data_IF_439785827978
#
_entry.id   IF_439785827978
#
_cell.length_a   1.000
_cell.length_b   1.000
_cell.length_c   1.000
_cell.angle_alpha   90.00
_cell.angle_beta   90.00
_cell.angle_gamma   90.00
#
_symmetry.space_group_name_H-M   'P 1'
#
loop_
_entity.id
_entity.type
_entity.pdbx_description
1 polymer ?
#
# COMPACT_ATOMS: atom_id res chain seq x y z
N UNK A 1 14.48 -13.03 -8.00
CA UNK A 1 14.05 -13.80 -7.62
C UNK A 1 12.81 -13.10 -7.01
N UNK A 2 11.33 -12.39 -7.43
CA UNK A 2 10.92 -11.26 -6.09
C UNK A 2 10.46 -12.08 -5.45
N UNK A 3 10.09 -11.69 -3.78
CA UNK A 3 9.26 -12.18 -2.99
C UNK A 3 7.91 -11.25 -2.81
N UNK A 4 7.08 -12.41 -2.34
CA UNK A 4 5.60 -11.48 -2.03
C UNK A 4 5.31 -11.57 -0.44
N UNK A 5 5.18 -10.81 0.57
CA UNK A 5 4.94 -10.65 1.86
C UNK A 5 3.67 -10.75 2.37
N UNK A 6 2.92 -11.22 3.29
CA UNK A 6 2.10 -10.42 3.81
C UNK A 6 2.61 -10.09 5.41
N UNK A 7 1.57 -8.54 5.82
CA UNK A 7 1.82 -7.91 6.65
C UNK A 7 3.48 -7.93 7.26
N UNK A 8 4.09 -6.76 6.10
CA UNK A 8 6.00 -6.93 5.70
C UNK A 8 5.46 -5.51 6.93
N UNK A 9 7.25 -5.02 7.41
CA UNK A 9 7.40 -3.73 7.77
C UNK A 9 7.56 -2.80 6.66
N UNK A 10 8.34 -1.55 6.50
CA UNK A 10 8.24 -0.60 5.68
C UNK A 10 8.91 0.81 6.58
N UNK A 11 9.87 1.13 5.66
CA UNK A 11 9.92 2.57 6.33
C UNK A 11 8.64 3.40 6.61
N UNK A 12 8.78 4.25 7.31
CA UNK A 12 7.76 5.32 7.86
C UNK A 12 8.37 7.10 7.44
N UNK A 13 7.33 7.11 6.99
CA UNK A 13 7.15 8.62 5.86
C UNK A 13 6.81 9.90 6.73
N UNK A 14 5.92 9.58 7.40
CA UNK A 14 4.98 10.54 8.19
C UNK A 14 5.62 11.56 9.35
N UNK A 15 5.82 12.96 8.76
CA UNK A 15 6.78 13.59 10.23
C UNK A 15 5.57 13.39 11.56
N UNK A 16 3.80 13.20 11.21
CA UNK A 16 3.33 13.24 11.91
C UNK A 16 3.64 12.51 13.37
N UNK A 17 4.28 11.17 13.31
CA UNK A 17 4.68 10.70 14.52
C UNK A 17 6.35 10.39 14.30
N UNK A 18 6.92 11.70 14.97
CA UNK A 18 8.45 11.84 15.21
C UNK A 18 8.77 10.60 16.54
N UNK A 19 9.44 9.72 15.81
CA UNK A 19 9.81 8.28 16.19
C UNK A 19 9.46 6.71 15.94
N UNK A 20 8.44 6.62 14.87
CA UNK A 20 7.99 5.63 14.72
C UNK A 20 8.80 5.80 13.26
N UNK A 21 9.62 4.80 13.44
CA UNK A 21 10.56 4.07 12.04
C UNK A 21 10.21 3.40 10.75
N UNK A 22 9.01 2.74 11.59
CA UNK A 22 8.62 0.99 10.69
C UNK A 22 7.35 1.42 10.68
N UNK A 23 6.25 1.12 9.93
CA UNK A 23 5.05 0.55 9.26
C UNK A 23 5.07 -0.59 8.80
N UNK A 24 3.83 -1.33 9.50
CA UNK A 24 3.01 -2.40 8.67
C UNK A 24 2.61 -2.47 7.80
N UNK A 25 2.27 -2.73 6.74
CA UNK A 25 1.38 -2.91 5.37
C UNK A 25 0.90 -4.48 5.61
N UNK A 26 -0.28 -4.40 4.87
CA UNK A 26 -0.97 -5.93 4.56
C UNK A 26 -0.01 -6.31 3.35
N UNK A 27 0.53 -5.73 2.43
CA UNK A 27 1.26 -6.83 1.33
C UNK A 27 2.70 -5.70 0.69
N UNK A 28 3.46 -6.38 0.72
CA UNK A 28 4.98 -6.03 -0.15
C UNK A 28 5.20 -7.10 -0.91
N UNK A 29 6.10 -6.42 -2.07
CA UNK A 29 6.95 -6.92 -2.79
C UNK A 29 8.29 -6.72 -2.61
N UNK A 30 9.32 -7.55 -2.39
CA UNK A 30 10.31 -7.40 -1.97
C UNK A 30 10.84 -7.57 -3.50
N UNK A 31 11.80 -6.77 -4.06
CA UNK A 31 12.75 -7.19 -5.82
C UNK A 31 13.64 -8.62 -5.58
N UNK A 32 14.15 -8.98 -4.17
CA UNK A 32 14.48 -10.66 -4.15
C UNK A 32 14.53 -11.33 -3.21
N UNK A 33 14.42 -12.44 -3.23
CA UNK A 33 13.78 -13.29 -1.84
C UNK A 33 14.79 -13.11 -1.00
N UNK A 34 14.22 -13.12 0.42
CA UNK A 34 14.56 -13.38 1.64
C UNK A 34 14.89 -12.03 1.76
N UNK A 35 14.25 -10.69 1.24
CA UNK A 35 14.31 -9.43 1.55
C UNK A 35 13.78 -9.01 2.78
N UNK A 36 13.87 -8.20 3.14
CA UNK A 36 13.01 -7.31 4.85
C UNK A 36 13.36 -5.61 4.38
N UNK A 37 13.04 -4.91 4.80
CA UNK A 37 13.04 -4.02 4.95
C UNK A 37 14.49 -3.47 5.31
N UNK A 38 15.21 -4.21 6.43
CA UNK A 38 16.61 -4.18 7.10
C UNK A 38 17.94 -5.02 5.92
N UNK A 39 18.32 -4.33 6.55
CA UNK A 39 20.13 -4.88 5.76
C UNK A 39 20.78 -6.00 6.69
N UNK A 40 21.84 -6.33 6.84
CA UNK A 40 22.77 -7.00 7.89
C UNK A 40 22.70 -6.31 9.01
N UNK A 41 23.35 -5.10 8.83
CA UNK A 41 23.41 -4.37 10.30
C UNK A 41 22.25 -3.69 10.84
N UNK A 42 21.06 -4.23 10.87
CA UNK A 42 19.24 -4.53 11.54
C UNK A 42 18.87 -2.66 10.68
N UNK A 43 19.72 -2.17 9.75
CA UNK A 43 19.02 -0.93 9.60
C UNK A 43 18.33 -0.88 8.07
N UNK A 44 17.15 -0.13 8.78
CA UNK A 44 15.95 0.21 7.50
C UNK A 44 16.40 0.76 6.39
N UNK A 45 16.64 0.09 5.43
CA UNK A 45 17.21 0.92 4.34
C UNK A 45 16.73 0.46 3.04
N UNK A 46 16.61 -0.74 3.04
CA UNK A 46 15.93 -1.46 1.64
C UNK A 46 14.15 -1.28 1.08
N UNK A 47 14.04 -0.87 0.27
CA UNK A 47 12.71 -0.32 -0.34
C UNK A 47 12.15 -1.73 -1.07
N UNK A 48 11.00 -1.87 -0.60
CA UNK A 48 10.02 -2.29 -2.13
C UNK A 48 9.83 -1.99 -3.63
N UNK A 49 9.72 -3.42 -4.12
CA UNK A 49 8.71 -3.11 -5.61
C UNK A 49 7.59 -2.44 -5.18
N UNK A 50 6.89 -3.04 -4.40
CA UNK A 50 5.50 -2.51 -4.09
C UNK A 50 4.60 -2.63 -2.93
N UNK A 51 3.85 -1.63 -2.51
CA UNK A 51 3.36 -1.76 -1.32
C UNK A 51 1.68 -1.33 -1.89
N UNK A 52 0.87 -2.88 -0.75
CA UNK A 52 -0.52 -2.54 -1.30
C UNK A 52 -0.66 -2.60 0.18
N UNK A 53 -1.99 -1.87 0.31
CA UNK A 53 -2.89 -1.56 1.54
C UNK A 53 -4.36 -1.89 1.25
N UNK A 54 -5.15 -3.10 1.89
CA UNK A 54 -6.76 -3.25 1.74
C UNK A 54 -7.43 -3.16 3.03
N UNK A 55 -8.33 -2.44 2.97
CA UNK A 55 -9.76 -2.05 3.46
C UNK A 55 -10.54 -2.65 3.15
N UNK A 56 -11.81 -3.01 4.31
CA UNK A 56 -13.11 -3.30 3.75
C UNK A 56 -14.33 -2.54 4.43
N UNK A 57 -14.78 -1.47 3.95
CA UNK A 57 -15.54 -0.56 4.20
C UNK A 57 -16.73 -1.25 4.89
N UNK A 58 -16.90 -0.74 6.30
CA UNK A 58 -18.33 -1.49 7.33
C UNK A 58 -19.53 -0.62 6.97
N UNK A 59 -19.54 0.54 6.30
CA UNK A 59 -20.47 1.42 6.39
C UNK A 59 -20.91 1.36 4.49
N UNK A 60 -20.86 0.53 3.68
CA UNK A 60 -20.92 0.13 2.00
C UNK A 60 -20.59 1.36 1.28
N UNK A 61 -19.84 2.04 1.49
CA UNK A 61 -19.67 3.48 0.56
C UNK A 61 -18.68 3.51 -0.12
N UNK A 62 -18.91 3.61 -1.25
CA UNK A 62 -17.84 3.47 -2.52
C UNK A 62 -16.86 4.17 -2.12
N UNK A 63 -15.36 4.11 -2.48
CA UNK A 63 -13.96 5.19 -1.95
C UNK A 63 -12.78 4.77 -1.27
N UNK A 64 -12.39 5.53 -1.72
CA UNK A 64 -10.41 4.71 -0.84
C UNK A 64 -10.11 5.66 0.56
N UNK A 65 -9.28 4.52 1.16
CA UNK A 65 -9.12 5.50 2.78
C UNK A 65 -8.28 6.37 2.48
N UNK A 66 -8.11 7.87 2.61
CA UNK A 66 -7.69 8.82 2.22
C UNK A 66 -6.48 8.67 2.74
N UNK A 67 -6.82 8.53 4.08
CA UNK A 67 -4.89 8.11 5.32
C UNK A 67 -3.71 7.30 4.33
N UNK A 68 -4.51 6.22 3.81
CA UNK A 68 -3.70 5.12 3.49
C UNK A 68 -2.96 5.77 1.61
N UNK A 69 -3.89 6.53 1.10
CA UNK A 69 -3.75 6.75 -0.50
C UNK A 69 -2.26 8.20 -0.17
N UNK A 70 -2.88 9.50 1.16
CA UNK A 70 -1.60 10.29 1.51
C UNK A 70 -0.47 9.53 1.68
N UNK A 71 -0.42 8.54 2.54
CA UNK A 71 0.49 7.48 2.91
C UNK A 71 1.26 7.66 1.76
N UNK A 72 0.43 6.43 1.08
CA UNK A 72 1.68 5.94 -0.58
C UNK A 72 1.64 7.27 -1.37
N UNK A 73 1.29 8.31 -1.30
CA UNK A 73 1.76 9.05 -2.12
C UNK A 73 3.00 9.60 -1.50
N UNK A 74 3.06 10.10 -0.09
CA UNK A 74 4.40 10.58 0.20
C UNK A 74 5.45 9.70 0.27
N UNK A 75 5.00 7.98 0.29
CA UNK A 75 5.89 7.59 0.14
C UNK A 75 6.56 6.83 -1.17
N UNK A 76 5.93 7.37 -2.03
CA UNK A 76 6.42 7.06 -3.54
C UNK A 76 6.83 8.18 -4.07
N UNK A 77 6.66 9.08 -3.72
CA UNK A 77 7.06 10.67 -3.85
C UNK A 77 8.75 10.63 -3.04
N UNK A 78 9.13 10.02 -2.34
CA UNK A 78 10.45 9.83 -1.51
C UNK A 78 11.07 8.68 -2.01
N UNK A 79 10.48 7.64 -2.97
CA UNK A 79 10.86 6.60 -3.39
C UNK A 79 10.25 6.14 -4.54
N UNK A 80 10.97 7.07 -5.67
CA UNK A 80 10.39 6.67 -7.26
C UNK A 80 10.03 5.39 -7.88
N UNK A 81 11.02 4.53 -7.37
CA UNK A 81 10.73 3.14 -8.08
C UNK A 81 9.56 2.40 -7.15
N UNK A 82 9.06 2.64 -6.45
CA UNK A 82 8.11 1.97 -5.46
C UNK A 82 6.74 2.20 -6.47
N UNK A 83 5.94 1.40 -5.97
CA UNK A 83 4.76 1.44 -6.17
C UNK A 83 3.93 1.17 -5.62
N UNK A 84 2.62 2.02 -5.35
CA UNK A 84 1.29 1.69 -4.49
C UNK A 84 0.40 1.43 -4.98
N UNK A 85 -0.54 0.25 -4.12
CA UNK A 85 -1.49 0.31 -4.35
C UNK A 85 -2.81 0.60 -3.44
N UNK A 86 -3.46 0.88 -3.16
CA UNK A 86 -4.89 1.01 -2.16
C UNK A 86 -6.13 0.41 -2.72
N UNK A 87 -6.60 -0.36 -2.30
CA UNK A 87 -7.78 -1.07 -2.51
C UNK A 87 -8.96 -1.26 -1.49
N UNK A 88 -10.26 -0.81 -1.97
CA UNK A 88 -11.38 -0.75 -0.85
C UNK A 88 -12.13 -2.00 -1.27
N UNK A 89 -12.46 -2.87 -0.62
CA UNK A 89 -13.40 -4.27 -0.53
C UNK A 89 -15.30 -3.46 0.22
N UNK A 90 -16.22 -3.33 -0.28
CA UNK A 90 -17.49 -2.45 0.06
C UNK A 90 -18.82 -3.75 -0.75
N UNK A 91 -19.67 -3.26 0.03
CA UNK A 91 -20.87 -4.07 -0.22
C UNK A 91 -22.04 -3.33 -0.90
N UNK A 92 -22.41 -3.56 -1.64
CA UNK A 92 -23.29 -3.06 -2.91
C UNK A 92 -24.55 -3.31 -3.61
N UNK A 93 -25.54 -3.43 -3.16
CA UNK A 93 -26.81 -4.01 -3.07
C UNK A 93 -26.82 -5.35 -3.10
N UNK A 94 -25.81 -5.90 -1.72
CA UNK A 94 -26.11 -7.12 -1.57
C UNK A 94 -24.43 -7.91 -2.44
N UNK A 95 -24.03 -7.49 -3.44
CA UNK A 95 -22.64 -8.02 -3.66
C UNK A 95 -21.32 -6.70 -3.53
N UNK A 96 -20.53 -8.00 -3.61
CA UNK A 96 -18.98 -7.15 -2.84
C UNK A 96 -18.40 -6.52 -4.17
N UNK A 97 -17.94 -5.78 -4.38
CA UNK A 97 -17.71 -4.82 -5.22
C UNK A 97 -16.16 -4.52 -4.33
N UNK A 98 -14.85 -4.15 -5.44
CA UNK A 98 -13.27 -3.94 -5.05
C UNK A 98 -13.50 -2.25 -5.96
N UNK A 99 -12.79 -1.44 -5.03
CA UNK A 99 -12.39 -0.34 -6.02
C UNK A 99 -10.85 -0.30 -5.60
N UNK A 100 -9.94 0.13 -6.04
CA UNK A 100 -8.85 0.15 -6.42
C UNK A 100 -7.80 1.49 -6.88
N UNK A 101 -6.96 1.87 -6.62
CA UNK A 101 -6.34 3.01 -7.42
C UNK A 101 -4.56 2.67 -7.58
N UNK A 102 -3.98 2.84 -8.31
CA UNK A 102 -2.20 2.82 -8.30
C UNK A 102 -1.96 4.35 -7.78
N UNK A 103 -0.97 4.22 -7.08
CA UNK A 103 0.17 5.20 -6.84
C UNK A 103 1.53 5.40 -7.29
N UNK A 104 1.70 6.59 -7.85
CA UNK A 104 3.19 6.22 -7.98
C UNK A 104 3.87 7.89 -8.27
N UNK A 105 5.07 8.26 -7.81
CA UNK A 105 5.98 9.22 -7.71
C UNK A 105 5.26 10.20 -7.03
N UNK A 106 4.63 9.91 -6.14
CA UNK A 106 3.77 10.86 -5.42
C UNK A 106 2.39 11.39 -5.86
N UNK A 107 1.49 10.85 -6.89
CA UNK A 107 0.49 10.80 -7.37
C UNK A 107 -0.32 9.68 -7.43
N UNK A 108 -1.65 9.66 -6.71
CA UNK A 108 -3.13 8.82 -7.37
C UNK A 108 -3.22 8.63 -8.69
N UNK A 109 -3.71 8.10 -9.09
CA UNK A 109 -4.04 7.38 -10.87
C UNK A 109 -5.74 7.20 -10.67
N UNK A 110 -6.24 7.07 -12.00
CA UNK A 110 -7.23 7.35 -12.07
C UNK A 110 -7.99 6.01 -11.05
N UNK A 111 -8.55 6.00 -10.25
CA UNK A 111 -9.35 4.84 -9.53
C UNK A 111 -10.30 3.85 -10.91
N UNK A 112 -10.07 2.63 -10.15
CA UNK A 112 -10.71 1.71 -11.10
C UNK A 112 -11.72 0.85 -10.46
N UNK A 113 -12.50 0.36 -10.58
CA UNK A 113 -13.64 -0.60 -10.00
C UNK A 113 -13.72 -2.36 -10.64
N UNK A 114 -13.63 -2.96 -9.96
CA UNK A 114 -13.62 -4.66 -9.81
C UNK A 114 -15.14 -5.44 -9.17
N UNK A 115 -15.30 -6.45 -10.04
CA UNK A 115 -16.76 -7.33 -9.20
C UNK A 115 -18.44 -6.48 -9.48
N UNK A 116 -18.11 -5.88 -10.78
CA UNK A 116 -19.89 -6.20 -11.62
C UNK A 116 -19.78 -7.30 -12.77
N UNK A 117 -20.39 -8.52 -12.14
CA UNK A 117 -21.03 -9.65 -12.95
C UNK A 117 -21.24 -9.09 -14.27
N UNK A 118 -20.26 -9.75 -15.63
CA UNK A 118 -20.85 -9.44 -16.49
C UNK A 118 -22.59 -10.09 -16.60
#
# INVERSE_FOLDING_TARGET
>A
MSQVVMESAVRQVTRDKPGKKLVCKDLVIWPDGVHSVFDAQFQAVHTPLLIHEWKCRKNNRPGLYVDDLDWLCRFTAQFPDVMGLATTLYRHQDQWQMRGAWVRHGEQEAPFEAGRPR
#
